data_IF_093289099814
#
_entry.id   IF_093289099814
#
_cell.length_a   1.000
_cell.length_b   1.000
_cell.length_c   1.000
_cell.angle_alpha   90.00
_cell.angle_beta   90.00
_cell.angle_gamma   90.00
#
_symmetry.space_group_name_H-M   'P 1'
#
loop_
_entity.id
_entity.type
_entity.pdbx_description
1 polymer ?
#
# COMPACT_ATOMS: atom_id res chain seq x y z
N UNK A 1 30.37 30.99 24.09
CA UNK A 1 28.71 31.35 23.65
C UNK A 1 27.88 31.08 22.34
N UNK A 2 28.66 31.16 21.88
CA UNK A 2 28.23 30.49 20.45
C UNK A 2 27.85 29.08 19.99
N UNK A 3 29.52 28.46 20.64
CA UNK A 3 29.42 26.90 20.30
C UNK A 3 28.65 26.11 21.49
N UNK A 4 28.52 26.75 22.57
CA UNK A 4 27.52 26.35 23.67
C UNK A 4 26.02 26.33 23.28
N UNK A 5 25.44 26.88 21.91
CA UNK A 5 24.10 27.07 22.03
C UNK A 5 24.28 25.55 20.87
N UNK A 6 25.26 25.32 20.01
CA UNK A 6 24.68 23.89 19.33
C UNK A 6 25.07 22.48 20.12
N UNK A 7 26.05 22.79 21.09
CA UNK A 7 26.16 21.84 22.18
C UNK A 7 24.76 21.54 22.79
N UNK A 8 24.14 22.23 23.39
CA UNK A 8 22.85 22.06 24.13
C UNK A 8 21.78 21.18 23.20
N UNK A 9 21.71 21.98 21.34
CA UNK A 9 20.64 20.89 20.91
C UNK A 9 21.19 20.07 20.37
N UNK A 10 22.33 19.95 20.39
CA UNK A 10 23.11 18.28 19.67
C UNK A 10 23.03 17.38 21.13
N UNK A 11 22.92 18.29 22.20
CA UNK A 11 22.66 16.75 23.60
C UNK A 11 21.17 17.07 24.09
N UNK A 12 20.01 17.97 23.39
CA UNK A 12 18.96 17.97 23.72
C UNK A 12 18.28 16.54 23.52
N UNK A 13 17.43 16.21 23.70
CA UNK A 13 16.39 15.12 23.59
C UNK A 13 15.90 14.92 22.17
N UNK A 14 16.32 13.83 21.92
CA UNK A 14 16.30 13.81 20.21
C UNK A 14 14.84 13.43 20.02
N UNK A 15 14.69 13.42 18.58
CA UNK A 15 13.14 13.66 18.18
C UNK A 15 13.78 13.55 16.30
N UNK A 16 12.68 12.93 15.31
CA UNK A 16 12.99 12.93 14.11
C UNK A 16 12.19 14.41 13.58
N UNK A 17 11.53 14.94 14.28
CA UNK A 17 11.24 16.34 13.83
C UNK A 17 12.66 17.44 13.65
N UNK A 18 13.58 17.27 14.74
CA UNK A 18 14.44 17.79 15.25
C UNK A 18 15.68 17.84 13.89
N UNK A 19 15.90 16.06 13.41
CA UNK A 19 16.98 15.77 12.22
C UNK A 19 17.38 17.58 11.44
N UNK A 20 16.12 17.79 11.04
CA UNK A 20 16.23 18.69 9.98
C UNK A 20 16.97 20.01 10.20
N UNK A 21 16.87 20.35 11.73
CA UNK A 21 18.02 21.67 12.47
C UNK A 21 19.36 21.22 12.81
N UNK A 22 19.22 19.60 12.81
CA UNK A 22 20.56 19.67 13.41
C UNK A 22 21.37 19.16 12.09
N UNK A 23 20.79 19.45 10.75
CA UNK A 23 21.97 18.99 10.23
C UNK A 23 21.91 20.41 8.97
N UNK A 24 20.88 21.63 9.10
CA UNK A 24 20.92 22.96 8.81
C UNK A 24 22.51 23.44 9.60
N UNK A 25 21.78 23.13 11.04
CA UNK A 25 23.58 23.55 11.77
C UNK A 25 25.19 22.41 11.62
N UNK A 26 24.59 21.53 10.81
CA UNK A 26 26.04 20.79 10.68
C UNK A 26 26.34 21.65 9.04
N UNK A 27 25.34 22.14 8.26
CA UNK A 27 25.94 22.40 6.88
C UNK A 27 26.52 23.50 6.83
N UNK A 28 26.04 24.84 7.99
CA UNK A 28 26.69 25.76 8.69
C UNK A 28 27.88 25.56 9.19
N UNK A 29 28.31 24.55 9.73
CA UNK A 29 29.32 24.72 10.91
C UNK A 29 30.49 23.94 9.51
N UNK A 30 30.06 23.13 8.60
CA UNK A 30 31.15 23.00 7.53
C UNK A 30 31.07 24.18 6.47
N UNK A 31 30.40 24.65 6.28
CA UNK A 31 30.52 26.35 5.23
C UNK A 31 31.94 27.15 5.63
N UNK A 32 31.57 26.69 6.97
CA UNK A 32 32.41 28.06 7.74
C UNK A 32 34.11 27.56 8.00
N UNK A 33 33.83 26.39 8.23
CA UNK A 33 35.36 25.67 9.21
C UNK A 33 36.48 25.85 7.75
N UNK A 34 36.40 26.45 6.89
CA UNK A 34 37.93 26.98 6.19
C UNK A 34 37.92 28.35 6.76
N UNK A 35 37.13 29.07 7.00
CA UNK A 35 37.55 30.71 7.99
C UNK A 35 37.53 30.33 9.12
N UNK A 36 37.21 29.49 9.77
CA UNK A 36 37.85 29.38 11.13
C UNK A 36 39.26 28.68 11.42
N UNK A 37 39.24 27.40 10.25
CA UNK A 37 40.79 27.42 9.79
C UNK A 37 41.57 28.83 9.66
N UNK A 38 41.57 29.58 9.01
CA UNK A 38 42.29 30.58 8.62
C UNK A 38 42.00 31.60 9.60
N UNK A 39 40.99 31.92 10.27
CA UNK A 39 41.36 32.88 11.49
C UNK A 39 41.91 32.42 12.57
N UNK A 40 41.79 30.97 12.78
CA UNK A 40 42.20 30.61 13.91
C UNK A 40 43.23 29.77 14.06
N UNK A 41 44.31 30.33 12.92
CA UNK A 41 45.53 29.21 12.99
C UNK A 41 46.68 28.98 13.70
N UNK A 42 46.69 30.40 14.45
CA UNK A 42 47.50 29.75 15.18
C UNK A 42 47.59 29.20 16.29
N UNK A 43 48.77 28.72 17.16
CA UNK A 43 49.07 27.33 18.12
C UNK A 43 47.83 27.89 19.47
N UNK A 44 47.85 28.70 19.61
CA UNK A 44 47.14 29.02 20.89
C UNK A 44 45.86 29.39 20.51
N UNK A 45 44.89 29.45 19.43
CA UNK A 45 43.84 28.86 18.90
C UNK A 45 43.38 27.85 19.22
N UNK A 46 44.12 26.90 18.98
CA UNK A 46 43.90 24.91 18.66
C UNK A 46 42.76 24.88 19.47
N UNK A 47 42.31 24.71 20.69
CA UNK A 47 41.57 25.05 21.56
C UNK A 47 40.03 24.80 20.77
N UNK A 48 40.04 26.24 20.15
CA UNK A 48 39.33 26.46 19.74
C UNK A 48 38.28 26.06 18.30
N UNK A 49 39.48 26.00 17.72
CA UNK A 49 39.45 24.68 16.35
C UNK A 49 38.84 23.37 16.54
N UNK A 50 39.43 22.77 17.73
CA UNK A 50 39.48 21.60 18.15
C UNK A 50 37.67 21.35 18.73
N UNK A 51 37.45 22.82 19.37
CA UNK A 51 35.77 22.68 20.21
C UNK A 51 34.89 22.69 18.88
N UNK A 52 35.13 23.62 17.94
CA UNK A 52 34.34 23.79 17.02
C UNK A 52 34.27 21.93 15.84
N UNK A 53 35.01 21.74 15.53
CA UNK A 53 34.90 20.08 15.28
C UNK A 53 34.56 19.44 15.76
N UNK A 54 34.53 19.83 17.20
CA UNK A 54 33.91 18.75 18.02
C UNK A 54 32.49 18.84 18.09
N UNK A 55 32.31 20.02 18.23
CA UNK A 55 30.74 20.20 17.72
C UNK A 55 30.09 19.62 16.68
N UNK A 56 30.95 19.94 15.48
CA UNK A 56 30.52 19.76 14.02
C UNK A 56 30.49 17.91 14.33
N UNK A 57 31.44 17.25 14.95
CA UNK A 57 30.92 15.95 15.45
C UNK A 57 30.10 15.38 15.71
N UNK A 58 29.77 16.27 17.46
CA UNK A 58 28.61 15.89 17.97
C UNK A 58 27.27 15.98 16.77
N UNK A 59 26.81 17.36 16.25
CA UNK A 59 25.96 17.17 15.54
C UNK A 59 25.45 16.18 14.19
N UNK A 60 26.81 15.43 13.79
CA UNK A 60 26.38 14.30 12.83
C UNK A 60 26.13 13.31 13.68
N UNK A 61 27.25 12.83 14.45
CA UNK A 61 26.92 11.64 15.38
C UNK A 61 25.18 11.91 15.64
N UNK A 62 24.91 12.80 16.36
CA UNK A 62 23.62 13.21 17.04
C UNK A 62 22.30 12.88 15.65
N UNK A 63 22.50 13.25 14.76
CA UNK A 63 22.02 13.34 13.31
C UNK A 63 21.71 11.87 13.39
N UNK A 64 22.97 10.76 13.36
CA UNK A 64 22.62 9.38 12.83
C UNK A 64 22.17 8.99 13.65
N UNK A 65 21.94 8.66 15.17
CA UNK A 65 21.61 8.11 15.74
C UNK A 65 20.27 8.86 15.59
N UNK A 66 19.34 9.82 15.66
CA UNK A 66 18.03 10.43 15.01
C UNK A 66 17.75 9.34 13.95
N UNK A 67 18.34 8.89 12.93
CA UNK A 67 17.95 8.11 12.23
C UNK A 67 17.40 7.01 12.42
N UNK A 68 18.10 6.38 13.48
CA UNK A 68 17.79 5.29 14.11
C UNK A 68 16.71 5.21 14.89
N UNK A 69 16.37 6.41 15.44
CA UNK A 69 15.22 6.93 16.69
C UNK A 69 14.03 6.68 15.82
N UNK A 70 13.97 7.66 14.53
CA UNK A 70 12.77 7.83 13.95
C UNK A 70 12.50 6.59 12.96
N UNK A 71 13.56 5.27 12.68
CA UNK A 71 13.27 3.57 12.37
C UNK A 71 12.58 2.91 13.20
N UNK A 72 12.90 3.40 14.49
CA UNK A 72 12.24 2.54 15.50
C UNK A 72 10.82 3.10 15.71
N UNK A 73 10.82 4.44 15.89
CA UNK A 73 9.55 5.09 16.12
C UNK A 73 8.30 4.47 14.89
N UNK A 74 8.91 4.72 13.93
CA UNK A 74 8.00 4.32 12.23
C UNK A 74 7.60 2.28 12.49
N UNK A 75 8.92 1.70 13.34
CA UNK A 75 8.71 0.47 13.38
C UNK A 75 7.25 -0.03 14.35
N UNK A 76 7.61 0.36 15.64
CA UNK A 76 6.99 0.60 16.73
C UNK A 76 5.55 1.94 17.18
N UNK A 77 5.65 2.24 15.84
CA UNK A 77 4.16 3.40 15.84
C UNK A 77 2.64 2.07 16.21
N UNK A 78 2.10 1.79 17.66
CA UNK A 78 1.05 1.88 17.87
C UNK A 78 -0.73 2.61 17.79
N UNK A 79 0.09 4.15 17.02
CA UNK A 79 -1.64 5.03 17.11
C UNK A 79 -2.71 4.66 16.70
N UNK A 80 -3.52 4.47 16.94
CA UNK A 80 -4.98 3.95 16.90
C UNK A 80 -5.83 4.57 15.72
N UNK A 81 -5.29 5.11 14.58
CA UNK A 81 -5.92 5.33 13.53
C UNK A 81 -6.28 4.66 12.81
N UNK A 82 -7.98 4.70 13.15
CA UNK A 82 -8.83 4.07 12.40
C UNK A 82 -8.53 4.44 10.71
N UNK A 83 -8.46 3.28 10.24
CA UNK A 83 -8.81 3.23 8.14
C UNK A 83 -9.44 2.50 7.81
N UNK A 84 -10.98 2.58 8.70
CA UNK A 84 -11.64 1.56 8.02
C UNK A 84 -12.27 0.84 7.00
N UNK A 85 -11.60 1.94 5.41
CA UNK A 85 -12.01 2.27 4.05
C UNK A 85 -10.81 1.23 3.79
N UNK A 86 -9.65 1.12 4.39
CA UNK A 86 -8.68 0.44 3.46
C UNK A 86 -7.71 1.25 2.85
N UNK A 87 -7.94 2.61 2.88
CA UNK A 87 -7.39 3.95 2.50
C UNK A 87 -5.75 4.21 2.58
N UNK A 88 -5.17 4.81 2.53
CA UNK A 88 -3.76 4.93 2.59
C UNK A 88 -3.69 5.47 4.07
N UNK A 89 -3.33 5.01 5.18
CA UNK A 89 -2.78 5.10 6.43
C UNK A 89 -1.56 6.63 6.75
N UNK A 90 -2.08 7.72 7.91
CA UNK A 90 -1.50 8.62 7.65
C UNK A 90 0.11 8.37 7.56
N UNK A 91 0.29 7.47 8.45
CA UNK A 91 1.62 7.41 9.06
C UNK A 91 2.71 6.86 7.65
N UNK A 92 1.99 6.37 6.59
CA UNK A 92 2.61 6.04 5.35
C UNK A 92 2.94 7.65 4.97
N UNK A 93 1.56 8.30 4.82
CA UNK A 93 2.16 9.97 4.12
C UNK A 93 3.15 10.62 4.89
N UNK A 94 3.38 10.73 6.22
CA UNK A 94 3.90 11.12 7.23
C UNK A 94 5.48 10.45 7.15
N UNK A 95 5.85 9.55 6.70
CA UNK A 95 6.91 9.07 6.56
C UNK A 95 7.72 8.88 5.34
N UNK A 96 6.72 9.18 3.88
CA UNK A 96 7.07 9.53 2.71
C UNK A 96 7.36 10.92 2.91
N UNK A 97 6.22 11.74 3.13
CA UNK A 97 6.63 13.20 3.06
C UNK A 97 8.08 13.09 3.81
N UNK A 98 8.47 12.81 5.21
CA UNK A 98 9.59 12.93 5.84
C UNK A 98 10.87 12.30 4.84
N UNK A 99 10.97 11.22 4.27
CA UNK A 99 11.87 10.60 3.34
C UNK A 99 11.57 11.61 2.47
N UNK A 100 11.30 12.23 1.78
CA UNK A 100 11.37 13.18 0.63
C UNK A 100 12.09 14.50 1.30
N UNK A 101 11.48 14.90 2.71
CA UNK A 101 12.55 15.97 3.03
C UNK A 101 13.78 16.09 3.58
N UNK A 102 14.29 13.84 3.68
CA UNK A 102 15.75 14.00 3.54
C UNK A 102 16.65 13.90 2.08
N UNK A 103 15.60 14.39 1.00
CA UNK A 103 16.27 14.26 -0.35
C UNK A 103 16.89 15.57 -0.21
N UNK A 104 16.17 16.75 0.09
CA UNK A 104 16.66 18.60 -0.23
C UNK A 104 17.66 17.91 0.46
N UNK A 105 18.23 17.42 1.84
CA UNK A 105 19.42 17.12 2.52
C UNK A 105 20.62 16.22 1.63
N UNK A 106 20.20 15.62 0.57
CA UNK A 106 21.26 14.77 -0.04
C UNK A 106 22.58 14.90 0.27
N UNK A 107 22.74 16.32 -0.21
CA UNK A 107 23.75 16.49 -0.60
C UNK A 107 25.27 16.45 1.16
N UNK A 108 24.29 17.19 1.69
CA UNK A 108 24.72 16.95 3.38
C UNK A 108 24.94 15.64 3.71
N UNK A 109 23.87 15.17 3.63
CA UNK A 109 23.81 13.60 3.87
C UNK A 109 25.16 12.56 3.20
N UNK A 110 25.19 12.79 2.13
CA UNK A 110 26.47 11.92 1.60
C UNK A 110 27.68 12.29 2.25
N UNK A 111 28.25 13.88 2.40
CA UNK A 111 29.02 14.43 3.55
C UNK A 111 28.80 13.65 4.80
N UNK A 112 27.90 13.76 5.28
CA UNK A 112 27.74 13.62 7.11
C UNK A 112 28.19 11.86 7.20
N UNK A 113 27.77 10.79 6.23
CA UNK A 113 28.09 9.70 5.62
C UNK A 113 29.97 9.24 5.72
N UNK A 114 30.21 10.72 4.46
CA UNK A 114 31.79 10.58 4.49
C UNK A 114 32.41 10.25 5.93
N UNK A 115 32.38 11.32 6.68
CA UNK A 115 33.23 11.79 7.85
C UNK A 115 33.05 10.45 9.06
N UNK A 116 32.18 9.78 9.25
CA UNK A 116 31.96 8.72 10.11
C UNK A 116 32.60 7.72 9.77
N UNK A 117 32.88 6.97 8.39
CA UNK A 117 33.30 5.68 7.75
C UNK A 117 34.56 6.50 6.89
N UNK A 118 35.47 5.67 7.30
CA UNK A 118 36.75 5.46 6.49
C UNK A 118 36.28 4.32 5.48
N UNK A 119 36.15 4.50 4.00
CA UNK A 119 35.95 3.88 2.92
C UNK A 119 34.82 2.97 2.48
N UNK A 120 33.54 3.16 2.62
CA UNK A 120 32.42 2.99 2.52
C UNK A 120 31.36 4.26 0.97
N UNK A 121 30.78 3.48 -0.21
CA UNK A 121 29.87 4.21 -0.56
C UNK A 121 29.27 5.54 -0.03
N UNK A 122 29.28 6.40 0.49
CA UNK A 122 28.05 7.20 0.76
C UNK A 122 26.68 7.56 0.35
N UNK A 123 26.76 7.33 -0.87
CA UNK A 123 25.54 7.19 -1.58
C UNK A 123 24.49 5.96 -1.11
N UNK A 124 25.77 4.55 -1.18
CA UNK A 124 24.76 2.93 -0.61
C UNK A 124 24.40 3.03 0.72
N UNK A 125 24.81 4.72 2.04
CA UNK A 125 24.31 4.29 3.22
C UNK A 125 23.16 5.63 3.27
N UNK A 126 22.94 6.55 2.46
CA UNK A 126 21.59 7.02 2.35
C UNK A 126 20.49 5.99 1.75
N UNK A 127 20.72 5.42 0.70
CA UNK A 127 20.08 4.35 0.34
C UNK A 127 19.75 3.05 1.28
N UNK A 128 20.99 2.70 2.21
CA UNK A 128 20.46 1.69 3.12
C UNK A 128 19.39 2.67 4.28
N UNK A 129 19.82 3.52 4.94
CA UNK A 129 18.85 4.37 5.60
C UNK A 129 17.50 4.29 5.38
N UNK A 130 17.65 4.28 4.13
CA UNK A 130 15.90 5.10 3.42
C UNK A 130 14.90 4.23 3.14
N UNK A 131 16.26 2.68 2.81
CA UNK A 131 15.86 1.05 2.94
C UNK A 131 14.97 0.89 4.34
N UNK A 132 15.45 1.12 5.46
CA UNK A 132 15.66 0.49 6.75
C UNK A 132 14.22 1.27 7.02
N UNK A 133 13.71 2.56 6.76
CA UNK A 133 12.42 3.47 7.01
C UNK A 133 11.63 2.67 6.13
N UNK A 134 11.67 2.43 5.06
CA UNK A 134 10.78 1.85 3.88
C UNK A 134 10.16 0.14 4.89
N UNK A 135 11.25 -0.88 5.25
CA UNK A 135 11.18 -1.66 5.65
C UNK A 135 10.43 -1.72 6.93
N UNK A 136 10.63 -1.15 7.93
CA UNK A 136 10.05 -0.30 9.29
C UNK A 136 8.45 0.07 9.05
N UNK A 137 7.97 0.86 7.83
CA UNK A 137 7.00 1.34 7.71
C UNK A 137 6.64 -0.27 7.43
N UNK A 138 6.51 -0.51 6.12
CA UNK A 138 6.16 -2.04 5.81
C UNK A 138 5.54 -2.81 7.07
N UNK A 139 6.34 -3.22 7.67
CA UNK A 139 6.59 -3.80 8.63
C UNK A 139 5.27 -4.09 9.26
N UNK A 140 5.68 -2.54 9.70
CA UNK A 140 4.28 -1.85 10.99
C UNK A 140 2.55 -2.01 10.09
N UNK A 141 2.68 -1.52 8.72
CA UNK A 141 1.31 -1.78 8.20
C UNK A 141 0.90 -3.14 7.90
N UNK A 142 1.52 -4.09 7.75
CA UNK A 142 1.62 -5.34 8.25
C UNK A 142 1.33 -6.03 9.38
N UNK A 143 1.31 -5.32 10.65
CA UNK A 143 0.79 -5.02 12.02
C UNK A 143 -0.62 -4.85 11.88
N UNK A 144 -0.32 -3.80 11.37
CA UNK A 144 -1.85 -2.55 11.58
C UNK A 144 -3.11 -3.69 10.84
N UNK A 145 -2.68 -4.23 9.30
CA UNK A 145 -3.36 -4.89 8.80
C UNK A 145 -3.93 -6.01 8.90
N UNK A 146 -3.37 -6.64 10.59
CA UNK A 146 -4.48 -7.84 11.08
C UNK A 146 -5.37 -7.71 12.04
N UNK A 147 -6.03 -6.05 12.06
CA UNK A 147 -6.83 -5.52 12.24
C UNK A 147 -8.23 -5.79 12.11
N UNK A 148 -7.97 -5.65 10.73
CA UNK A 148 -9.37 -6.26 9.49
C UNK A 148 -9.59 -7.74 9.81
N UNK A 149 -10.88 -7.93 10.09
CA UNK A 149 -11.40 -8.76 9.93
C UNK A 149 -11.77 -9.90 8.74
N UNK A 150 -11.89 -8.66 7.62
CA UNK A 150 -12.15 -9.22 6.29
C UNK A 150 -10.61 -9.47 5.73
N UNK A 151 -10.49 -10.38 5.04
CA UNK A 151 -8.74 -10.82 4.60
C UNK A 151 -8.52 -9.84 2.75
N UNK A 152 -10.08 -9.96 2.71
CA UNK A 152 -9.88 -9.22 1.13
C UNK A 152 -9.36 -7.89 1.36
N UNK A 153 -9.94 -6.80 2.57
CA UNK A 153 -9.58 -5.64 2.92
C UNK A 153 -8.34 -5.32 3.16
N UNK A 154 -7.69 -6.35 4.39
CA UNK A 154 -6.10 -6.41 4.54
C UNK A 154 -5.42 -6.20 3.32
N UNK A 155 -5.54 -7.07 2.17
CA UNK A 155 -5.17 -6.57 1.38
C UNK A 155 -4.96 -5.90 0.71
N UNK A 156 -6.24 -5.38 0.64
CA UNK A 156 -6.72 -4.15 -0.13
C UNK A 156 -5.76 -3.04 0.69
N UNK A 157 -5.89 -2.68 1.64
CA UNK A 157 -5.11 -1.95 2.63
C UNK A 157 -3.72 -2.01 2.32
N UNK A 158 -3.16 -3.51 2.67
CA UNK A 158 -1.52 -3.07 1.97
C UNK A 158 -1.23 -2.63 0.73
N UNK A 159 -2.01 -3.34 -0.33
CA UNK A 159 -1.96 -2.58 -1.75
C UNK A 159 -1.46 -1.04 -2.03
N UNK A 160 -2.77 -0.67 -1.26
CA UNK A 160 -2.86 1.13 -1.35
C UNK A 160 -1.79 1.47 -0.82
N UNK A 161 -1.17 1.03 0.42
CA UNK A 161 0.03 2.04 1.05
C UNK A 161 0.96 2.09 0.19
N UNK A 162 1.52 0.62 0.11
CA UNK A 162 2.81 -0.11 -0.69
C UNK A 162 2.90 0.68 -2.44
N UNK A 163 1.77 1.16 -2.77
CA UNK A 163 1.46 1.56 -3.91
C UNK A 163 1.50 3.31 -3.81
N UNK A 164 1.36 3.00 -3.10
CA UNK A 164 1.46 5.08 -2.40
C UNK A 164 2.94 4.96 -2.18
N UNK A 165 3.70 4.21 -1.67
CA UNK A 165 5.10 4.25 -1.02
C UNK A 165 6.02 4.35 -2.58
N UNK A 166 5.61 3.25 -3.71
CA UNK A 166 6.11 2.92 -5.15
C UNK A 166 6.34 4.40 -5.85
N UNK A 167 4.75 5.03 -5.75
CA UNK A 167 4.17 6.43 -6.47
C UNK A 167 5.04 7.15 -5.91
N UNK A 168 5.04 7.63 -4.58
CA UNK A 168 6.15 8.90 -4.21
C UNK A 168 7.41 8.67 -4.63
N UNK A 169 8.13 7.49 -4.17
CA UNK A 169 9.50 6.93 -4.43
C UNK A 169 9.67 7.38 -5.97
N UNK A 170 9.40 7.15 -7.10
CA UNK A 170 9.45 7.48 -8.25
C UNK A 170 9.05 8.53 -8.81
N UNK A 171 8.73 9.56 -7.81
CA UNK A 171 8.16 10.76 -8.03
C UNK A 171 9.43 12.15 -7.14
N UNK A 172 10.63 10.98 -6.75
CA UNK A 172 11.59 11.88 -5.79
C UNK A 172 12.79 11.55 -6.67
N UNK A 173 13.59 12.35 -6.25
CA UNK A 173 14.85 12.03 -6.41
C UNK A 173 15.79 10.38 -5.78
N UNK A 174 14.93 10.00 -4.67
CA UNK A 174 14.70 8.41 -3.98
C UNK A 174 14.83 7.40 -4.91
N UNK A 175 14.44 7.72 -6.27
CA UNK A 175 13.66 6.75 -7.29
C UNK A 175 15.25 6.08 -7.78
N UNK A 176 16.89 7.40 -8.19
CA UNK A 176 17.76 7.28 -8.59
C UNK A 176 18.98 6.88 -7.56
N UNK A 177 18.50 6.70 -6.33
CA UNK A 177 19.14 6.56 -5.07
C UNK A 177 18.74 4.90 -4.91
N UNK A 178 17.85 4.03 -5.06
CA UNK A 178 17.31 3.12 -4.36
C UNK A 178 17.12 2.45 -5.74
N UNK A 179 17.12 2.60 -7.10
CA UNK A 179 17.05 1.90 -7.95
C UNK A 179 15.80 1.32 -8.62
N UNK A 180 16.05 1.12 -10.13
CA UNK A 180 14.60 0.31 -10.27
C UNK A 180 14.36 -1.12 -9.53
N UNK A 181 15.06 -1.61 -9.29
CA UNK A 181 15.64 -2.72 -8.41
C UNK A 181 14.45 -3.23 -7.14
N UNK A 182 14.17 -1.92 -6.24
CA UNK A 182 13.51 -1.77 -5.45
C UNK A 182 12.34 -1.05 -5.95
N UNK A 183 11.94 -0.38 -6.91
CA UNK A 183 10.19 -0.18 -7.32
C UNK A 183 9.99 -1.31 -8.08
N UNK A 184 10.56 -2.41 -8.25
CA UNK A 184 10.20 -3.47 -9.25
C UNK A 184 9.90 -4.42 -8.30
N UNK A 185 10.91 -4.72 -7.02
CA UNK A 185 10.20 -5.45 -6.04
C UNK A 185 9.08 -4.71 -5.46
N UNK A 186 8.93 -3.78 -5.09
CA UNK A 186 7.43 -3.23 -4.72
C UNK A 186 6.61 -3.23 -4.73
N UNK A 187 6.64 -2.95 -6.79
CA UNK A 187 5.58 -2.83 -7.61
C UNK A 187 5.06 -4.57 -8.01
N UNK A 188 6.25 -5.66 -7.28
CA UNK A 188 5.46 -6.88 -7.26
C UNK A 188 5.00 -7.23 -5.91
N UNK A 189 4.92 -6.89 -4.90
CA UNK A 189 4.25 -6.76 -3.66
C UNK A 189 2.68 -6.17 -4.02
N UNK A 190 2.80 -4.81 -4.89
CA UNK A 190 1.46 -4.45 -5.11
C UNK A 190 -0.05 -5.31 -5.93
N UNK A 191 0.94 -6.48 -6.82
CA UNK A 191 0.50 -6.89 -7.51
C UNK A 191 0.08 -8.36 -6.76
N UNK A 192 1.05 -8.84 -5.40
CA UNK A 192 0.74 -9.83 -4.63
C UNK A 192 -0.91 -9.97 -3.84
N UNK A 193 -0.46 -8.52 -3.58
CA UNK A 193 -1.99 -7.95 -2.58
C UNK A 193 -3.11 -8.19 -3.31
N UNK A 194 -2.60 -7.25 -4.85
CA UNK A 194 -3.84 -6.96 -5.68
C UNK A 194 -4.50 -8.60 -6.03
N UNK A 195 -4.07 -9.63 -6.12
CA UNK A 195 -4.07 -10.90 -6.61
C UNK A 195 -4.66 -11.50 -5.15
N UNK A 196 -4.26 -11.34 -4.37
CA UNK A 196 -4.70 -12.22 -2.94
C UNK A 196 -6.02 -11.43 -2.19
N UNK A 197 -6.32 -10.46 -2.87
CA UNK A 197 -7.78 -9.39 -2.55
C UNK A 197 -9.03 -10.51 -3.75
N UNK A 198 -8.05 -10.23 -4.53
CA UNK A 198 -9.12 -11.29 -5.71
C UNK A 198 -9.46 -12.05 -5.34
N UNK A 199 -8.77 -13.35 -4.75
CA UNK A 199 -8.94 -14.40 -5.00
C UNK A 199 -9.66 -14.39 -3.26
N UNK A 200 -9.53 -13.84 -2.28
CA UNK A 200 -10.57 -13.63 -1.24
C UNK A 200 -11.64 -13.21 -0.74
N UNK A 201 -12.03 -12.35 -1.75
CA UNK A 201 -12.88 -11.41 -2.36
C UNK A 201 -14.07 -12.23 -3.01
N UNK A 202 -13.51 -12.82 -4.19
CA UNK A 202 -14.16 -13.35 -5.32
C UNK A 202 -14.51 -14.68 -5.60
N UNK A 203 -13.26 -15.97 -4.90
CA UNK A 203 -13.60 -16.77 -5.41
C UNK A 203 -14.64 -17.42 -4.74
N UNK A 204 -15.53 -17.34 -3.81
CA UNK A 204 -17.12 -17.69 -3.21
C UNK A 204 -17.80 -17.44 -4.34
N UNK A 205 -18.02 -16.17 -4.63
CA UNK A 205 -18.67 -15.91 -6.26
C UNK A 205 -18.89 -16.67 -7.26
N UNK A 206 -17.55 -16.95 -8.12
CA UNK A 206 -17.52 -17.28 -8.93
C UNK A 206 -17.92 -19.10 -8.61
N UNK A 207 -17.45 -19.70 -7.57
CA UNK A 207 -17.73 -20.56 -7.57
C UNK A 207 -19.49 -21.26 -7.54
N UNK A 208 -19.90 -20.12 -7.64
CA UNK A 208 -21.57 -19.92 -7.95
C UNK A 208 -22.03 -20.61 -9.76
N UNK A 209 -20.73 -19.98 -10.17
CA UNK A 209 -20.73 -20.15 -11.57
C UNK A 209 -20.38 -21.82 -11.98
N UNK A 210 -19.67 -22.42 -10.98
CA UNK A 210 -19.44 -23.79 -11.27
C UNK A 210 -20.51 -24.72 -12.02
N UNK A 211 -19.71 -25.63 -12.82
CA UNK A 211 -20.82 -26.90 -13.02
C UNK A 211 -20.99 -28.56 -12.58
N UNK A 212 -19.77 -28.05 -11.21
CA UNK A 212 -20.16 -29.42 -10.41
C UNK A 212 -21.42 -29.73 -10.03
N UNK A 213 -21.43 -30.80 -9.71
CA UNK A 213 -23.25 -31.28 -9.29
C UNK A 213 -24.45 -31.27 -10.69
N UNK A 214 -24.08 -30.65 -11.72
CA UNK A 214 -24.99 -30.37 -12.89
C UNK A 214 -24.50 -31.34 -13.66
N UNK A 215 -25.03 -32.47 -13.48
CA UNK A 215 -24.74 -33.93 -15.10
C UNK A 215 -25.34 -33.12 -16.08
N UNK A 216 -25.18 -32.55 -16.97
CA UNK A 216 -25.52 -32.51 -18.51
C UNK A 216 -26.29 -34.27 -18.60
N UNK A 217 -27.14 -34.82 -18.24
CA UNK A 217 -28.15 -35.72 -19.29
C UNK A 217 -27.97 -35.04 -21.18
N UNK A 218 -27.26 -36.07 -21.36
CA UNK A 218 -26.43 -35.40 -22.95
C UNK A 218 -25.93 -36.18 -23.50
N UNK A 219 -26.45 -37.60 -23.93
CA UNK A 219 -25.54 -38.41 -24.39
C UNK A 219 -25.97 -40.24 -24.84
N UNK A 220 -27.00 -39.75 -25.77
CA UNK A 220 -27.16 -40.73 -26.24
C UNK A 220 -26.93 -42.44 -26.25
N UNK A 221 -27.80 -42.77 -25.80
CA UNK A 221 -28.44 -44.38 -25.69
C UNK A 221 -29.94 -44.84 -25.42
N UNK A 222 -30.39 -45.66 -26.41
CA UNK A 222 -32.01 -45.81 -26.54
C UNK A 222 -32.20 -46.69 -25.45
N UNK A 223 -33.05 -46.74 -25.00
CA UNK A 223 -33.92 -48.09 -24.04
C UNK A 223 -34.06 -47.36 -22.68
N UNK A 224 -35.56 -47.14 -22.94
CA UNK A 224 -36.77 -47.27 -21.53
C UNK A 224 -35.85 -47.68 -20.08
N UNK A 225 -36.15 -47.47 -18.82
CA UNK A 225 -37.33 -47.08 -18.20
C UNK A 225 -37.33 -46.63 -16.96
N UNK A 226 -38.12 -46.22 -16.36
CA UNK A 226 -38.42 -45.34 -14.96
C UNK A 226 -37.37 -43.84 -14.30
N UNK A 227 -38.15 -43.16 -14.29
CA UNK A 227 -38.12 -42.33 -12.37
C UNK A 227 -37.38 -41.24 -13.12
N UNK A 228 -38.22 -39.81 -12.94
CA UNK A 228 -38.21 -38.68 -13.34
C UNK A 228 -37.61 -37.23 -12.44
N UNK A 229 -36.41 -37.89 -11.65
CA UNK A 229 -36.03 -37.15 -10.39
C UNK A 229 -34.57 -36.54 -11.07
N UNK A 230 -34.26 -36.59 -11.82
CA UNK A 230 -32.75 -35.78 -12.39
C UNK A 230 -32.92 -34.37 -12.87
N UNK A 231 -33.72 -34.09 -13.40
CA UNK A 231 -34.37 -32.86 -14.11
C UNK A 231 -34.53 -31.78 -13.06
N UNK A 232 -35.61 -31.71 -12.30
CA UNK A 232 -36.08 -31.60 -11.04
C UNK A 232 -34.77 -30.47 -10.24
N UNK A 233 -34.11 -32.07 -9.44
CA UNK A 233 -33.01 -31.47 -8.79
C UNK A 233 -31.86 -30.43 -9.61
N UNK A 234 -31.42 -30.85 -10.33
CA UNK A 234 -30.80 -29.81 -11.18
C UNK A 234 -31.53 -29.00 -11.32
N UNK A 235 -32.44 -28.52 -11.89
CA UNK A 235 -33.07 -26.72 -12.21
C UNK A 235 -33.61 -26.57 -10.70
N UNK A 236 -33.37 -26.74 -9.72
CA UNK A 236 -33.52 -26.39 -8.33
C UNK A 236 -32.18 -26.15 -7.61
N UNK A 237 -30.82 -27.10 -8.47
CA UNK A 237 -30.02 -26.07 -8.06
C UNK A 237 -29.45 -24.95 -8.75
N UNK A 238 -29.87 -25.15 -9.97
CA UNK A 238 -29.62 -23.88 -10.89
C UNK A 238 -30.22 -22.55 -10.21
N UNK A 239 -31.63 -22.98 -9.51
CA UNK A 239 -32.05 -21.91 -9.12
C UNK A 239 -31.46 -21.06 -7.73
N UNK A 240 -30.75 -21.72 -7.20
CA UNK A 240 -30.11 -22.04 -5.83
C UNK A 240 -29.39 -21.06 -6.07
N UNK A 241 -28.14 -21.28 -7.30
CA UNK A 241 -26.84 -20.67 -6.91
C UNK A 241 -26.94 -18.94 -8.09
N UNK A 242 -28.07 -19.26 -8.55
CA UNK A 242 -28.37 -17.90 -9.45
C UNK A 242 -28.69 -16.71 -7.93
N UNK A 243 -29.49 -17.23 -6.99
CA UNK A 243 -29.82 -16.47 -5.73
C UNK A 243 -29.06 -16.06 -4.99
N UNK A 244 -28.17 -17.54 -4.40
CA UNK A 244 -26.63 -17.17 -3.74
C UNK A 244 -25.62 -16.35 -4.52
N UNK A 245 -25.69 -16.10 -5.91
CA UNK A 245 -25.27 -15.14 -6.84
C UNK A 245 -25.65 -13.86 -6.70
N UNK A 246 -26.68 -13.57 -6.41
CA UNK A 246 -27.55 -12.24 -6.17
C UNK A 246 -27.41 -11.42 -4.96
N UNK A 247 -27.16 -12.21 -4.21
CA UNK A 247 -26.90 -12.18 -2.40
C UNK A 247 -25.72 -11.64 -2.19
N UNK A 248 -24.66 -12.83 -2.73
CA UNK A 248 -23.36 -12.50 -2.10
C UNK A 248 -22.76 -11.21 -3.67
N UNK A 249 -23.50 -10.97 -4.30
CA UNK A 249 -22.93 -9.88 -5.20
C UNK A 249 -23.32 -8.45 -4.88
N UNK A 250 -24.44 -8.78 -3.86
CA UNK A 250 -25.11 -7.74 -3.42
C UNK A 250 -23.93 -6.93 -2.20
N UNK A 251 -24.04 -8.29 -1.16
CA UNK A 251 -22.90 -7.66 -0.10
C UNK A 251 -21.85 -7.25 -0.58
N UNK A 252 -20.99 -7.98 -1.84
CA UNK A 252 -19.62 -7.92 -1.78
C UNK A 252 -20.01 -6.06 -2.42
N UNK A 253 -21.01 -5.68 -2.93
CA UNK A 253 -20.98 -4.06 -3.62
C UNK A 253 -21.22 -3.14 -2.65
N UNK A 254 -22.52 -3.22 -2.07
CA UNK A 254 -23.29 -2.72 -0.94
C UNK A 254 -21.15 -3.03 0.24
N UNK A 255 -20.49 -3.49 0.44
CA UNK A 255 -19.29 -3.55 1.37
C UNK A 255 -18.17 -2.60 0.51
N UNK A 256 -18.04 -3.08 -0.80
CA UNK A 256 -16.73 -2.96 -1.04
C UNK A 256 -17.03 -1.41 -1.62
N UNK A 257 -18.30 -0.78 -2.32
CA UNK A 257 -18.08 0.89 -2.39
C UNK A 257 -17.96 1.06 -1.28
N UNK A 258 -17.91 1.16 0.00
CA UNK A 258 -17.32 1.37 0.80
C UNK A 258 -16.24 2.51 1.04
N UNK A 259 -15.06 0.93 0.45
CA UNK A 259 -13.70 1.28 0.54
C UNK A 259 -13.15 1.75 -0.59
N UNK A 260 -11.94 2.47 -0.06
CA UNK A 260 -11.66 3.57 -1.20
C UNK A 260 -9.77 3.12 -1.38
N UNK A 261 -9.86 3.23 -2.76
CA UNK A 261 -8.80 3.13 -4.03
C UNK A 261 -8.09 4.58 -4.05
N UNK A 262 -7.62 5.03 -3.32
CA UNK A 262 -7.32 6.30 -3.61
C UNK A 262 -6.89 6.73 -4.99
N UNK A 263 -5.44 5.76 -5.78
CA UNK A 263 -4.84 5.96 -6.85
C UNK A 263 -5.93 5.60 -7.98
N UNK A 264 -6.14 6.46 -8.99
CA UNK A 264 -7.33 5.88 -10.20
C UNK A 264 -6.66 4.85 -10.71
N UNK A 265 -5.67 5.24 -11.35
CA UNK A 265 -4.77 4.04 -12.49
C UNK A 265 -5.06 2.69 -11.73
N UNK A 266 -4.97 2.32 -10.10
CA UNK A 266 -4.68 1.01 -9.66
C UNK A 266 -6.32 0.95 -9.59
N UNK A 267 -6.77 1.82 -9.26
CA UNK A 267 -8.37 1.36 -8.49
C UNK A 267 -9.27 0.71 -10.14
N UNK A 268 -9.23 1.64 -11.28
CA UNK A 268 -9.47 1.34 -12.27
C UNK A 268 -9.12 0.05 -13.47
N UNK A 269 -7.52 -0.09 -12.70
CA UNK A 269 -6.82 -1.81 -13.08
C UNK A 269 -7.52 -2.79 -12.10
N UNK A 270 -7.47 -2.81 -11.13
CA UNK A 270 -8.41 -3.57 -10.27
C UNK A 270 -9.86 -3.63 -10.66
N UNK A 271 -10.73 -3.37 -10.86
CA UNK A 271 -11.95 -3.09 -11.36
C UNK A 271 -11.86 -3.64 -12.47
N UNK A 272 -11.04 -3.90 -13.67
CA UNK A 272 -11.17 -4.27 -14.76
C UNK A 272 -10.43 -5.93 -14.56
N UNK A 273 -9.63 -5.93 -13.78
CA UNK A 273 -9.36 -7.46 -13.48
C UNK A 273 -9.98 -8.35 -12.90
N UNK A 274 -10.94 -7.79 -12.21
CA UNK A 274 -12.73 -8.32 -11.73
C UNK A 274 -13.71 -8.39 -12.67
N UNK A 275 -13.65 -7.47 -13.23
CA UNK A 275 -14.74 -7.83 -14.24
C UNK A 275 -14.07 -8.71 -15.45
N UNK A 276 -13.07 -8.85 -16.15
CA UNK A 276 -12.17 -10.00 -16.82
C UNK A 276 -12.62 -11.50 -16.37
N UNK A 277 -13.08 -11.57 -15.00
CA UNK A 277 -13.08 -12.86 -14.81
C UNK A 277 -14.62 -12.88 -14.41
N UNK A 278 -15.18 -11.99 -13.72
CA UNK A 278 -16.59 -12.43 -13.50
C UNK A 278 -17.72 -12.07 -14.16
N UNK A 279 -17.26 -11.26 -15.60
CA UNK A 279 -18.59 -11.33 -16.72
C UNK A 279 -17.89 -12.00 -17.71
N UNK A 280 -17.14 -13.15 -17.93
CA UNK A 280 -17.66 -14.11 -18.72
C UNK A 280 -17.86 -15.27 -18.55
N UNK A 281 -17.73 -15.25 -16.83
CA UNK A 281 -18.04 -16.31 -15.90
C UNK A 281 -19.82 -16.46 -16.19
N UNK A 282 -20.15 -15.03 -16.17
CA UNK A 282 -22.05 -14.70 -15.40
C UNK A 282 -22.34 -15.01 -16.86
N UNK A 283 -21.84 -14.20 -17.85
CA UNK A 283 -22.44 -14.82 -19.14
C UNK A 283 -22.74 -15.86 -19.71
N UNK A 284 -21.66 -16.64 -19.37
CA UNK A 284 -21.79 -18.06 -19.70
C UNK A 284 -22.80 -18.71 -19.10
N UNK A 285 -22.74 -18.51 -17.69
CA UNK A 285 -23.85 -19.34 -16.87
C UNK A 285 -25.03 -19.28 -17.34
N UNK A 286 -25.16 -17.37 -17.52
CA UNK A 286 -26.78 -17.47 -17.65
C UNK A 286 -27.15 -17.90 -19.59
N UNK A 287 -26.12 -17.75 -20.28
CA UNK A 287 -26.72 -18.23 -21.58
C UNK A 287 -26.79 -19.75 -21.43
N UNK A 288 -26.45 -20.50 -20.15
CA UNK A 288 -26.49 -21.72 -20.51
C UNK A 288 -27.53 -22.09 -19.73
N UNK A 289 -27.78 -21.82 -18.65
CA UNK A 289 -29.09 -21.95 -17.23
C UNK A 289 -30.15 -20.97 -17.57
N UNK A 290 -30.17 -19.73 -18.24
CA UNK A 290 -31.11 -19.02 -17.95
C UNK A 290 -32.44 -19.20 -18.79
N UNK A 291 -32.65 -19.77 -19.74
CA UNK A 291 -33.62 -20.34 -20.04
C UNK A 291 -34.78 -21.45 -19.23
N UNK A 292 -33.71 -22.26 -18.40
CA UNK A 292 -34.23 -23.18 -17.18
C UNK A 292 -34.87 -22.13 -16.19
N UNK A 293 -34.64 -21.08 -15.68
CA UNK A 293 -34.93 -20.04 -14.74
C UNK A 293 -36.02 -19.48 -15.43
N UNK A 294 -36.33 -18.81 -16.37
CA UNK A 294 -37.17 -18.20 -17.30
C UNK A 294 -38.56 -18.74 -17.32
N UNK A 295 -38.55 -19.79 -17.73
CA UNK A 295 -40.07 -20.45 -17.98
C UNK A 295 -41.20 -20.49 -16.89
N UNK A 296 -40.45 -19.78 -15.83
CA UNK A 296 -41.25 -19.88 -14.34
C UNK A 296 -41.97 -18.54 -13.84
N UNK A 297 -42.74 -18.53 -12.72
CA UNK A 297 -43.28 -17.55 -12.02
C UNK A 297 -42.31 -16.25 -11.73
N UNK A 298 -41.88 -15.50 -12.08
CA UNK A 298 -40.45 -14.36 -11.38
C UNK A 298 -39.43 -14.95 -12.15
N UNK A 299 -39.29 -14.73 -13.07
CA UNK A 299 -37.70 -14.80 -13.44
C UNK A 299 -37.08 -13.76 -13.24
N UNK A 300 -37.03 -12.93 -13.21
CA UNK A 300 -37.07 -11.79 -12.14
C UNK A 300 -35.64 -12.00 -10.74
N UNK A 301 -36.93 -12.69 -10.45
CA UNK A 301 -36.12 -13.48 -9.10
C UNK A 301 -34.53 -14.40 -8.53
N UNK A 302 -34.63 -14.54 -10.16
CA UNK A 302 -33.39 -15.40 -10.35
C UNK A 302 -31.99 -14.67 -11.12
N UNK A 303 -32.28 -14.27 -12.37
CA UNK A 303 -31.80 -13.54 -13.12
C UNK A 303 -32.10 -12.08 -13.08
N UNK A 304 -31.24 -11.15 -11.55
CA UNK A 304 -31.32 -10.01 -11.62
C UNK A 304 -30.47 -9.19 -11.97
N UNK A 305 -29.65 -9.01 -13.08
CA UNK A 305 -28.31 -8.50 -13.17
C UNK A 305 -28.43 -9.18 -14.86
N UNK A 306 -28.52 -7.78 -15.69
CA UNK A 306 -27.67 -8.10 -17.28
C UNK A 306 -25.97 -8.21 -16.88
N UNK A 307 -25.12 -8.57 -17.74
CA UNK A 307 -24.08 -8.38 -17.85
C UNK A 307 -23.59 -6.73 -17.76
N UNK A 308 -24.34 -5.77 -18.43
CA UNK A 308 -24.09 -4.63 -18.38
C UNK A 308 -24.32 -3.71 -17.26
N UNK A 309 -25.41 -4.24 -16.10
CA UNK A 309 -25.69 -4.23 -15.07
C UNK A 309 -24.39 -4.53 -13.96
N UNK A 310 -23.79 -5.79 -14.71
CA UNK A 310 -22.54 -5.85 -13.02
C UNK A 310 -21.29 -4.99 -13.92
N UNK A 311 -21.38 -4.82 -14.89
CA UNK A 311 -19.90 -4.08 -15.15
C UNK A 311 -20.35 -2.49 -14.75
N UNK A 312 -21.47 -1.98 -14.67
CA UNK A 312 -22.13 -0.22 -14.35
C UNK A 312 -21.63 -0.53 -13.11
N UNK A 313 -21.98 -1.09 -12.01
CA UNK A 313 -21.83 -1.58 -10.35
C UNK A 313 -20.82 -1.76 -9.96
N UNK A 314 -19.84 -2.61 -10.78
CA UNK A 314 -18.44 -2.71 -10.81
C UNK A 314 -17.54 -1.42 -11.19
N UNK A 315 -18.16 -0.57 -11.76
CA UNK A 315 -17.22 0.63 -11.72
C UNK A 315 -17.53 1.41 -10.61
N UNK A 316 -18.64 1.18 -9.36
CA UNK A 316 -19.10 1.88 -8.34
C UNK A 316 -17.83 1.54 -7.05
N UNK A 317 -17.04 0.69 -7.29
CA UNK A 317 -16.16 -0.36 -6.63
C UNK A 317 -15.36 0.54 -5.71
N UNK A 318 -15.15 0.41 -4.15
CA UNK A 318 -13.92 1.82 -4.34
C UNK A 318 -13.67 3.29 -4.31
N UNK A 319 -14.98 3.63 -4.41
CA UNK A 319 -14.83 5.24 -4.66
C UNK A 319 -14.70 5.66 -3.49
N UNK A 320 -15.39 5.23 -2.21
CA UNK A 320 -15.53 6.01 -1.21
C UNK A 320 -16.76 6.22 -0.52
N UNK A 321 -17.14 6.25 0.96
CA UNK A 321 -18.21 7.60 1.12
C UNK A 321 -18.74 8.77 0.37
N UNK A 322 -17.57 9.43 -0.37
CA UNK A 322 -17.87 10.76 -0.57
C UNK A 322 -18.66 10.62 -1.86
N UNK A 323 -18.61 9.86 -2.69
CA UNK A 323 -19.43 9.64 -3.94
C UNK A 323 -20.88 10.12 -3.66
N UNK A 324 -21.47 10.19 -3.16
CA UNK A 324 -22.94 10.86 -2.79
C UNK A 324 -22.92 12.37 -2.07
N UNK A 325 -21.92 12.35 -2.17
CA UNK A 325 -21.66 14.27 -1.43
C UNK A 325 -21.63 15.44 -2.77
N UNK A 326 -21.09 15.48 -3.84
CA UNK A 326 -20.58 16.13 -5.19
C UNK A 326 -21.56 16.07 -5.79
N UNK A 327 -22.77 15.40 -6.18
CA UNK A 327 -23.62 14.88 -6.98
C UNK A 327 -24.99 15.64 -6.28
N UNK A 328 -24.79 16.87 -5.65
CA UNK A 328 -25.66 18.08 -5.18
C UNK A 328 -25.84 19.26 -5.10
#
# INVERSE_FOLDING_TARGET
MLLSFGDAIAKSKRSPEKLFVLLDMYEIMQEIHPDIEGVFCGKACTEIRESTFGLTKRLALTAQETFGDFQEAVEKDATKTAVSDGTVHPLTSYVINYVKFLFDYQSTLMQLFQEFKSKGDTSSQLAAVTMRIMQALQSNLDGKSKQYKDPALTHLFLMNNVHYMVRSVRRSEAKDLLGDDWVQRYRRIVQQHANQYKRNAWSKILQCFSTQGLTPSGGSGTGSVEGGSGSGASRTLIKERFRSFNMQFEELHQKQSQWTVPDTELRESLRLSVAEVLLPAYRSYVKRFGPLVDGGKNPQKYIKYTAEDLERMLGEFFEGKNFGESKR
#
